data_IF_867017790781
#
_entry.id   IF_867017790781
#
_cell.length_a   1.000
_cell.length_b   1.000
_cell.length_c   1.000
_cell.angle_alpha   90.00
_cell.angle_beta   90.00
_cell.angle_gamma   90.00
#
_symmetry.space_group_name_H-M   'P 1'
#
loop_
_entity.id
_entity.type
_entity.pdbx_description
1 polymer ?
#
# COMPACT_ATOMS: atom_id res chain seq x y z
N UNK A 1 2.40 -11.73 13.43
CA UNK A 1 3.61 -11.35 13.28
C UNK A 1 4.46 -10.16 14.34
N UNK A 2 5.71 -9.86 13.96
CA UNK A 2 6.60 -9.44 15.10
C UNK A 2 7.46 -8.67 14.11
N UNK A 3 7.64 -7.50 15.14
CA UNK A 3 8.54 -6.20 14.90
C UNK A 3 10.32 -6.80 14.95
N UNK A 4 10.81 -7.34 13.76
CA UNK A 4 12.57 -7.45 13.95
C UNK A 4 13.42 -6.68 14.85
N UNK A 5 13.84 -7.03 16.39
CA UNK A 5 14.68 -6.55 16.57
C UNK A 5 16.25 -7.45 16.52
N UNK A 6 17.03 -6.92 16.65
CA UNK A 6 18.69 -7.51 16.37
C UNK A 6 19.92 -7.30 17.30
N UNK A 7 20.90 -8.26 17.72
CA UNK A 7 21.68 -8.09 18.07
C UNK A 7 22.93 -9.19 17.24
N UNK A 8 23.94 -8.57 16.98
CA UNK A 8 24.76 -9.51 15.88
C UNK A 8 26.32 -9.48 16.38
N UNK A 9 26.86 -10.52 16.50
CA UNK A 9 28.61 -10.41 16.89
C UNK A 9 29.48 -9.31 15.73
N UNK A 10 29.19 -8.52 15.51
CA UNK A 10 29.30 -7.38 14.71
C UNK A 10 28.87 -6.00 15.22
N UNK A 11 28.70 -6.03 16.25
CA UNK A 11 28.34 -4.44 17.01
C UNK A 11 26.97 -4.33 16.88
N UNK A 12 26.28 -4.44 15.86
CA UNK A 12 24.93 -4.38 16.23
C UNK A 12 24.30 -4.56 17.39
N UNK A 13 23.80 -3.90 18.28
CA UNK A 13 22.88 -4.02 19.32
C UNK A 13 21.51 -3.32 19.70
N UNK A 14 20.83 -4.65 19.41
CA UNK A 14 19.21 -3.95 19.83
C UNK A 14 18.97 -3.25 18.54
N UNK A 15 19.28 -3.59 17.32
CA UNK A 15 19.24 -2.77 16.33
C UNK A 15 17.46 -3.09 15.63
N UNK A 16 16.42 -2.00 15.88
CA UNK A 16 15.58 -1.80 15.16
C UNK A 16 15.96 -2.32 13.53
N UNK A 17 15.75 -2.92 12.85
CA UNK A 17 16.04 -3.13 11.17
C UNK A 17 14.49 -2.74 10.66
N UNK A 18 13.53 -2.22 10.92
CA UNK A 18 12.58 -2.17 10.79
C UNK A 18 11.15 -3.33 9.88
N UNK A 19 12.13 -4.22 9.71
CA UNK A 19 11.33 -5.61 9.11
C UNK A 19 10.40 -6.31 10.06
N UNK A 20 9.29 -6.38 9.17
CA UNK A 20 7.92 -7.29 10.17
C UNK A 20 7.87 -8.44 9.63
N UNK A 21 8.43 -9.44 10.64
CA UNK A 21 8.26 -11.25 10.51
C UNK A 21 7.42 -11.97 10.96
N UNK A 22 6.84 -13.07 10.43
CA UNK A 22 6.10 -13.87 10.96
C UNK A 22 6.99 -15.61 10.29
N UNK A 23 7.01 -16.54 11.67
CA UNK A 23 7.03 -17.68 11.48
C UNK A 23 6.51 -18.45 11.04
N UNK A 24 7.17 -19.39 9.68
CA UNK A 24 7.04 -20.27 8.87
C UNK A 24 6.82 -21.53 9.95
N UNK A 25 7.77 -21.80 10.37
CA UNK A 25 7.81 -22.93 11.53
C UNK A 25 8.95 -22.39 12.79
N UNK A 26 7.87 -22.56 14.07
CA UNK A 26 9.11 -22.31 15.26
C UNK A 26 10.11 -23.61 15.62
N UNK A 27 9.69 -24.73 15.13
CA UNK A 27 10.48 -25.78 15.43
C UNK A 27 11.67 -25.90 14.88
N UNK A 28 11.83 -25.29 13.20
CA UNK A 28 12.68 -25.31 12.80
C UNK A 28 13.17 -23.75 12.36
N UNK A 29 12.87 -22.73 13.44
CA UNK A 29 13.66 -21.80 13.22
C UNK A 29 13.11 -20.72 11.99
N UNK A 30 12.34 -21.14 11.26
CA UNK A 30 12.33 -20.50 9.87
C UNK A 30 11.01 -18.95 10.07
N UNK A 31 11.31 -18.12 9.37
CA UNK A 31 10.75 -16.77 8.73
C UNK A 31 11.01 -16.36 7.72
N UNK A 32 9.69 -15.62 7.67
CA UNK A 32 9.54 -15.06 6.53
C UNK A 32 9.54 -13.15 6.53
N UNK A 33 9.94 -12.17 6.32
CA UNK A 33 9.51 -11.06 5.77
C UNK A 33 8.18 -10.67 5.56
N UNK A 34 7.01 -10.03 6.28
CA UNK A 34 6.05 -9.95 5.75
C UNK A 34 5.82 -8.13 5.51
N UNK A 35 6.64 -7.46 5.61
CA UNK A 35 6.41 -6.12 5.36
C UNK A 35 7.52 -5.53 6.59
N UNK A 36 7.28 -3.63 6.58
CA UNK A 36 8.00 -2.99 7.26
C UNK A 36 6.73 -1.89 8.36
N UNK A 37 7.66 -1.70 9.67
CA UNK A 37 7.47 -1.32 10.49
C UNK A 37 6.63 0.23 10.30
N UNK A 38 7.25 0.90 9.28
CA UNK A 38 7.18 2.06 8.48
C UNK A 38 5.86 2.02 7.44
N UNK A 39 5.87 0.81 7.08
CA UNK A 39 4.89 1.00 5.73
C UNK A 39 3.56 0.56 6.24
N UNK A 40 2.82 0.78 7.21
CA UNK A 40 1.57 0.82 7.19
C UNK A 40 0.50 1.53 7.23
N UNK A 41 -0.49 1.48 6.55
CA UNK A 41 -1.24 2.79 6.54
C UNK A 41 -2.95 2.43 7.63
N UNK A 42 -2.55 3.37 8.61
CA UNK A 42 -3.63 3.46 9.56
C UNK A 42 -3.97 4.74 10.45
N UNK A 43 -5.08 5.11 10.07
CA UNK A 43 -5.34 6.63 10.48
C UNK A 43 -6.41 6.42 11.35
N UNK A 44 -7.13 5.24 11.65
CA UNK A 44 -8.04 4.71 12.52
C UNK A 44 -7.91 3.61 13.43
N UNK A 45 -6.80 3.18 13.21
CA UNK A 45 -6.79 1.41 13.67
C UNK A 45 -7.06 0.27 12.73
N UNK A 46 -6.88 0.56 11.48
CA UNK A 46 -6.67 -0.50 10.13
C UNK A 46 -5.71 -1.04 10.22
N UNK A 47 -4.48 -0.67 10.66
CA UNK A 47 -3.29 -1.47 10.67
C UNK A 47 -3.14 -2.66 9.50
N UNK A 48 -3.26 -1.33 8.02
CA UNK A 48 -3.15 -2.11 7.07
C UNK A 48 -1.67 -2.49 6.65
N UNK A 49 -1.08 -3.49 6.06
CA UNK A 49 0.32 -3.89 5.88
C UNK A 49 0.04 -3.79 4.78
N UNK A 50 1.79 -3.22 4.04
CA UNK A 50 1.60 -3.99 2.80
C UNK A 50 1.34 -5.11 2.34
N UNK A 51 2.03 -5.94 2.86
CA UNK A 51 1.41 -7.52 2.11
C UNK A 51 0.09 -7.49 2.19
N UNK A 52 -0.71 -6.83 2.83
CA UNK A 52 -2.42 -6.92 2.84
C UNK A 52 -3.03 -6.09 1.20
N UNK A 53 -1.96 -4.97 1.39
CA UNK A 53 -2.53 -4.18 -0.21
C UNK A 53 -1.69 -4.78 -1.19
N UNK A 54 -1.13 -5.55 -1.11
CA UNK A 54 0.20 -6.23 -2.35
C UNK A 54 -0.92 -7.50 -2.65
N UNK A 55 -1.09 -8.46 -1.60
CA UNK A 55 -2.28 -9.63 -1.84
C UNK A 55 -3.48 -9.27 -2.18
N UNK A 56 -4.25 -8.04 -2.22
CA UNK A 56 -5.52 -7.69 -2.14
C UNK A 56 -5.36 -6.97 -3.60
N UNK A 57 -4.49 -6.24 -4.19
CA UNK A 57 -4.39 -6.07 -5.37
C UNK A 57 -3.77 -7.28 -6.96
N UNK A 58 -3.31 -8.31 -6.19
CA UNK A 58 -2.98 -9.17 -6.79
C UNK A 58 -4.08 -10.15 -7.06
N UNK A 59 -4.64 -10.21 -6.18
CA UNK A 59 -5.95 -11.22 -5.96
C UNK A 59 -7.21 -10.28 -7.09
N UNK A 60 -7.41 -9.10 -7.00
CA UNK A 60 -8.33 -8.38 -7.42
C UNK A 60 -7.81 -8.44 -9.06
N UNK A 61 -6.58 -8.15 -9.50
CA UNK A 61 -5.85 -8.04 -10.50
C UNK A 61 -6.68 -9.52 -11.32
N UNK A 62 -6.12 -10.77 -10.87
CA UNK A 62 -6.28 -11.98 -11.63
C UNK A 62 -8.02 -11.83 -11.53
N UNK A 63 -8.60 -11.81 -10.45
CA UNK A 63 -10.52 -11.72 -10.55
C UNK A 63 -10.77 -11.19 -11.90
N UNK A 64 -10.54 -9.82 -11.99
CA UNK A 64 -10.87 -8.84 -13.10
C UNK A 64 -9.95 -8.73 -14.37
N UNK A 65 -9.07 -10.19 -13.97
CA UNK A 65 -8.16 -10.18 -15.33
C UNK A 65 -7.69 -9.27 -16.13
N UNK A 66 -7.27 -8.21 -15.25
CA UNK A 66 -6.32 -6.55 -15.41
C UNK A 66 -4.98 -6.88 -15.37
N UNK A 67 -3.80 -6.18 -15.62
CA UNK A 67 -2.93 -6.25 -15.34
C UNK A 67 -2.40 -4.76 -14.33
N UNK A 68 -2.19 -4.88 -12.91
CA UNK A 68 -2.10 -3.78 -12.76
C UNK A 68 -0.39 -3.60 -11.75
N UNK A 69 0.37 -2.90 -12.89
CA UNK A 69 1.33 -3.03 -12.89
C UNK A 69 2.08 -1.99 -11.61
N UNK A 70 1.70 -0.81 -11.29
CA UNK A 70 1.71 0.08 -9.97
C UNK A 70 0.92 0.25 -9.20
N UNK A 71 0.65 0.16 -7.81
CA UNK A 71 -0.38 0.99 -7.20
C UNK A 71 0.23 1.97 -5.81
N UNK A 72 -0.42 2.78 -5.25
CA UNK A 72 -0.47 3.64 -4.11
C UNK A 72 -1.46 4.13 -3.07
N UNK A 73 -1.53 3.95 -2.28
CA UNK A 73 -2.63 4.52 -1.44
C UNK A 73 -2.15 5.69 -0.28
N UNK A 74 -3.08 6.31 -0.31
CA UNK A 74 -3.51 7.83 0.66
C UNK A 74 -4.22 7.66 1.73
N UNK A 75 -3.78 7.81 3.02
CA UNK A 75 -5.00 8.08 3.77
C UNK A 75 -5.29 9.82 3.75
N UNK A 76 -6.50 9.74 3.66
CA UNK A 76 -7.32 11.44 3.22
C UNK A 76 -8.12 11.78 4.92
N UNK A 77 -8.17 13.05 5.05
CA UNK A 77 -9.55 13.49 5.68
C UNK A 77 -10.99 13.20 4.74
N UNK A 78 -12.09 12.50 5.23
CA UNK A 78 -13.09 12.54 4.57
C UNK A 78 -14.15 12.76 5.23
N UNK A 79 -14.90 13.87 4.90
CA UNK A 79 -15.66 14.62 5.77
C UNK A 79 -15.43 14.72 7.40
N UNK A 80 -15.87 14.72 8.18
CA UNK A 80 -15.72 14.10 9.32
C UNK A 80 -14.83 12.86 9.94
N UNK A 81 -14.49 12.21 9.21
CA UNK A 81 -13.68 11.02 8.86
C UNK A 81 -12.68 10.86 8.28
N UNK A 82 -12.36 9.65 7.73
CA UNK A 82 -11.51 8.93 6.84
C UNK A 82 -11.35 8.47 5.63
N UNK A 83 -10.90 8.24 4.55
CA UNK A 83 -11.01 7.46 3.04
C UNK A 83 -9.87 7.03 3.16
N UNK A 84 -9.84 5.83 2.63
CA UNK A 84 -8.56 5.46 1.33
C UNK A 84 -8.46 6.27 0.71
N UNK A 85 -6.91 6.79 -0.37
CA UNK A 85 -7.43 7.30 -1.80
C UNK A 85 -6.12 6.01 -2.47
N UNK A 86 -7.15 5.21 -3.42
CA UNK A 86 -6.09 4.70 -4.02
C UNK A 86 -5.90 5.13 -5.81
N UNK A 87 -4.54 5.21 -5.60
CA UNK A 87 -3.88 5.61 -7.36
C UNK A 87 -3.72 4.20 -7.75
N UNK A 88 -4.03 3.35 -9.03
CA UNK A 88 -4.59 2.33 -9.64
C UNK A 88 -3.51 2.67 -11.10
N UNK A 89 -2.25 1.97 -11.10
CA UNK A 89 -1.45 2.03 -12.68
C UNK A 89 -1.83 1.09 -13.26
N UNK A 90 -3.12 1.02 -14.29
CA UNK A 90 -2.79 0.00 -15.37
C UNK A 90 -3.24 0.61 -16.41
N UNK A 91 -3.00 0.14 -17.95
CA UNK A 91 -3.52 -0.07 -19.03
C UNK A 91 -4.48 -0.49 -19.46
N UNK A 92 -4.92 -1.53 -18.91
CA UNK A 92 -6.68 -2.19 -19.65
C UNK A 92 -7.79 -1.04 -18.70
N UNK A 93 -8.42 -1.62 -19.76
CA UNK A 93 -9.75 -0.99 -19.50
C UNK A 93 -10.58 -1.35 -18.15
N UNK A 94 -10.88 -1.00 -17.22
CA UNK A 94 -11.48 -1.07 -16.02
C UNK A 94 -12.81 -0.37 -15.88
N UNK A 95 -13.40 -0.92 -15.11
CA UNK A 95 -14.84 -0.19 -14.78
C UNK A 95 -14.26 0.32 -12.96
N UNK A 96 -14.16 1.84 -12.98
CA UNK A 96 -13.50 1.86 -11.84
C UNK A 96 -14.59 1.22 -10.54
N UNK A 97 -16.07 1.64 -10.53
CA UNK A 97 -17.02 1.09 -9.55
C UNK A 97 -16.35 -0.46 -9.04
N UNK A 98 -16.75 -1.38 -10.30
CA UNK A 98 -16.24 -2.36 -10.06
C UNK A 98 -14.91 -2.74 -9.71
N UNK A 99 -14.05 -2.11 -9.92
CA UNK A 99 -12.37 -2.34 -8.71
C UNK A 99 -12.48 -1.85 -7.65
N UNK A 100 -12.86 -0.68 -7.13
CA UNK A 100 -13.33 0.13 -5.64
C UNK A 100 -13.84 -0.95 -4.97
N UNK A 101 -14.92 -1.61 -5.76
CA UNK A 101 -15.56 -2.58 -4.94
C UNK A 101 -15.00 -3.92 -4.15
N UNK A 102 -14.08 -4.24 -5.36
CA UNK A 102 -13.32 -5.50 -5.54
C UNK A 102 -12.21 -5.42 -4.40
N UNK A 103 -11.57 -4.19 -4.35
CA UNK A 103 -10.58 -4.26 -3.39
C UNK A 103 -10.57 -3.38 -1.96
N UNK A 104 -11.76 -3.27 -1.82
CA UNK A 104 -12.58 -3.13 -0.66
C UNK A 104 -13.05 -4.58 -0.02
N UNK A 105 -14.05 -5.10 -0.83
CA UNK A 105 -14.01 -6.59 -0.28
C UNK A 105 -12.84 -7.36 0.10
N UNK A 106 -11.89 -7.39 -0.70
CA UNK A 106 -10.39 -8.72 -0.46
C UNK A 106 -9.76 -7.94 0.29
N UNK A 107 -10.19 -6.56 1.08
CA UNK A 107 -9.24 -6.21 1.63
C UNK A 107 -10.18 -5.96 3.17
N UNK A 108 -11.24 -6.46 3.35
CA UNK A 108 -12.02 -6.87 4.45
C UNK A 108 -11.69 -8.75 4.84
N UNK A 109 -11.57 -9.14 3.72
CA UNK A 109 -10.88 -10.32 3.91
C UNK A 109 -9.90 -10.77 4.31
N UNK A 110 -8.72 -10.02 3.69
CA UNK A 110 -7.90 -9.98 4.75
C UNK A 110 -7.39 -9.41 5.85
N UNK A 111 -8.13 -8.52 6.12
CA UNK A 111 -7.62 -7.75 7.18
C UNK A 111 -8.57 -7.53 8.33
N UNK A 112 -9.14 -8.17 9.52
CA UNK A 112 -9.78 -7.72 10.59
C UNK A 112 -10.18 -6.95 11.22
N UNK A 113 -8.82 -5.64 10.91
CA UNK A 113 -8.68 -4.26 11.64
C UNK A 113 -9.83 -3.37 10.61
N UNK A 114 -9.16 -3.56 9.33
CA UNK A 114 -9.67 -2.84 8.27
C UNK A 114 -11.33 -2.93 8.20
N UNK A 115 -12.16 -4.23 8.35
CA UNK A 115 -13.35 -4.83 8.03
C UNK A 115 -13.90 -4.11 9.45
N UNK A 116 -13.88 -3.47 10.68
CA UNK A 116 -14.04 -2.97 11.68
C UNK A 116 -13.79 -1.42 11.47
N UNK A 117 -13.16 -0.92 11.11
CA UNK A 117 -12.64 0.36 10.81
C UNK A 117 -13.66 0.99 9.47
N UNK A 118 -13.89 0.10 8.76
CA UNK A 118 -14.82 0.48 7.54
C UNK A 118 -16.04 0.46 8.15
N UNK A 119 -16.65 0.28 9.02
CA UNK A 119 -17.99 0.26 9.78
C UNK A 119 -17.67 1.54 10.51
N UNK A 120 -16.66 1.88 11.37
CA UNK A 120 -16.86 3.10 12.48
C UNK A 120 -16.21 4.39 11.72
N UNK A 121 -14.54 4.25 11.54
CA UNK A 121 -14.45 5.62 10.91
C UNK A 121 -13.64 5.95 9.54
N UNK A 122 -13.43 4.43 8.86
CA UNK A 122 -13.30 4.65 7.38
C UNK A 122 -14.10 4.43 6.35
N UNK A 123 -14.73 5.48 6.05
CA UNK A 123 -15.71 5.80 5.41
C UNK A 123 -16.35 5.48 3.86
N UNK A 124 -14.77 5.94 3.19
CA UNK A 124 -15.20 5.41 1.95
C UNK A 124 -13.27 4.64 1.68
N UNK A 125 -13.50 4.07 -0.15
CA UNK A 125 -12.49 4.20 -0.72
C UNK A 125 -12.56 4.80 -1.96
N UNK A 126 -11.58 5.27 -2.10
CA UNK A 126 -11.74 6.19 -3.64
C UNK A 126 -10.61 6.03 -4.64
N UNK A 127 -11.24 5.17 -5.85
CA UNK A 127 -9.76 5.00 -6.62
C UNK A 127 -9.99 5.79 -7.87
N UNK A 128 -8.46 5.98 -7.89
CA UNK A 128 -8.47 6.72 -9.22
C UNK A 128 -7.61 5.65 -10.23
N UNK A 129 -7.83 5.21 -11.59
CA UNK A 129 -6.97 4.77 -12.44
C UNK A 129 -6.33 5.95 -13.28
N UNK A 130 -4.96 5.30 -13.45
CA UNK A 130 -4.26 5.80 -13.94
C UNK A 130 -3.03 5.27 -14.59
N UNK A 131 -2.58 5.73 -16.61
CA UNK A 131 -1.69 5.14 -17.29
C UNK A 131 -0.58 4.71 -16.13
N UNK A 132 0.24 3.32 -16.48
CA UNK A 132 0.79 3.12 -15.51
C UNK A 132 2.17 3.85 -15.54
N UNK A 133 1.95 4.65 -16.99
CA UNK A 133 3.76 5.71 -17.44
C UNK A 133 3.58 6.35 -16.32
N UNK A 134 2.15 6.78 -15.77
CA UNK A 134 2.52 8.31 -14.90
C UNK A 134 3.37 8.10 -13.40
N UNK A 135 3.27 7.03 -13.00
CA UNK A 135 4.07 6.58 -11.69
C UNK A 135 5.36 6.15 -12.49
N UNK A 136 5.94 5.83 -13.73
CA UNK A 136 7.43 6.00 -14.13
C UNK A 136 7.90 7.28 -13.93
N UNK A 137 7.08 8.05 -14.72
CA UNK A 137 7.23 9.54 -15.10
C UNK A 137 7.45 10.65 -13.78
N UNK A 138 6.77 9.96 -13.35
CA UNK A 138 7.02 10.56 -11.92
C UNK A 138 8.68 10.38 -10.95
N UNK A 139 8.46 9.14 -10.74
CA UNK A 139 9.64 8.52 -10.26
C UNK A 139 10.92 8.91 -11.07
N UNK A 140 11.32 9.54 -12.51
CA UNK A 140 11.86 10.18 -13.36
C UNK A 140 12.22 11.28 -12.70
N UNK A 141 10.95 11.90 -12.48
CA UNK A 141 11.45 13.93 -12.25
C UNK A 141 12.14 13.86 -11.07
N UNK A 142 12.11 12.65 -10.24
CA UNK A 142 12.31 12.89 -8.98
C UNK A 142 14.10 12.35 -8.98
N UNK A 143 14.79 12.11 -10.42
CA UNK A 143 15.30 11.26 -10.64
C UNK A 143 16.01 10.53 -10.10
N UNK A 144 14.77 9.49 -9.44
CA UNK A 144 14.80 7.96 -9.29
C UNK A 144 14.62 7.07 -10.78
N UNK A 145 15.89 6.80 -11.43
CA UNK A 145 15.68 5.78 -12.26
C UNK A 145 16.12 4.39 -11.96
N UNK A 146 15.65 3.10 -12.81
CA UNK A 146 15.83 1.85 -12.57
C UNK A 146 15.07 1.38 -11.52
N UNK A 147 15.28 -0.01 -11.79
CA UNK A 147 14.60 -1.24 -11.19
C UNK A 147 14.79 -1.01 -9.38
N UNK A 148 16.09 -0.63 -9.13
CA UNK A 148 16.21 -0.78 -7.91
C UNK A 148 14.84 0.49 -7.05
N UNK A 149 14.52 1.77 -8.00
CA UNK A 149 13.65 2.30 -7.14
C UNK A 149 12.01 2.01 -7.47
N UNK A 150 11.43 1.37 -6.61
CA UNK A 150 9.84 1.20 -6.18
C UNK A 150 9.36 2.66 -5.88
N UNK A 151 8.19 2.46 -6.56
CA UNK A 151 6.81 3.60 -5.95
C UNK A 151 6.54 3.19 -4.64
N UNK A 152 6.70 4.44 -3.74
CA UNK A 152 6.19 4.00 -2.35
C UNK A 152 4.49 3.54 -2.33
N UNK A 153 4.58 2.15 -1.61
CA UNK A 153 3.27 1.79 -1.23
C UNK A 153 2.35 2.24 -0.51
N UNK A 154 2.33 3.12 0.23
CA UNK A 154 1.94 4.46 1.09
C UNK A 154 2.39 5.61 0.65
N UNK A 155 1.58 6.76 0.40
CA UNK A 155 2.19 8.01 0.56
C UNK A 155 1.59 9.06 1.98
N UNK A 156 2.32 9.72 2.36
CA UNK A 156 1.86 10.62 3.50
C UNK A 156 2.38 11.97 3.24
N UNK A 157 2.03 12.83 4.06
CA UNK A 157 2.24 14.39 4.18
C UNK A 157 2.93 14.89 2.80
N UNK A 158 3.89 15.23 3.38
CA UNK A 158 5.05 15.86 1.87
C UNK A 158 4.62 14.95 0.42
N UNK A 159 5.14 13.85 0.27
CA UNK A 159 5.22 12.83 -0.53
C UNK A 159 3.46 13.29 -1.48
N UNK A 160 2.40 13.14 -0.40
CA UNK A 160 1.30 12.60 -1.12
C UNK A 160 0.99 14.50 -1.65
N UNK A 161 1.13 15.65 -0.91
CA UNK A 161 1.00 16.62 -1.63
C UNK A 161 2.13 16.78 -2.95
N UNK A 162 3.57 15.94 -3.21
CA UNK A 162 3.80 16.46 -4.22
C UNK A 162 3.76 15.27 -5.00
N UNK A 163 3.11 14.34 -5.05
CA UNK A 163 1.92 13.83 -5.99
C UNK A 163 0.96 14.13 -6.75
N UNK A 164 -0.13 14.11 -5.54
CA UNK A 164 -0.90 15.53 -5.86
C UNK A 164 -0.67 16.48 -6.82
N UNK A 165 0.18 17.13 -6.90
CA UNK A 165 0.65 18.54 -7.82
C UNK A 165 1.23 18.01 -8.50
N UNK A 166 2.21 17.16 -8.95
CA UNK A 166 2.58 16.49 -10.32
C UNK A 166 1.08 16.06 -11.08
N UNK A 167 0.12 15.17 -10.11
CA UNK A 167 -1.20 14.68 -11.17
C UNK A 167 -1.93 16.10 -11.49
N UNK A 168 -1.69 17.14 -10.84
CA UNK A 168 -2.59 17.82 -11.49
C UNK A 168 -2.57 18.85 -12.79
N UNK A 169 -0.71 18.88 -13.04
CA UNK A 169 0.23 19.16 -13.65
C UNK A 169 -0.27 18.31 -15.04
N UNK A 170 -0.09 17.23 -15.05
CA UNK A 170 -0.20 16.63 -16.08
C UNK A 170 -2.02 16.42 -16.72
N UNK A 171 -2.83 16.38 -16.02
CA UNK A 171 -3.99 16.89 -16.11
C UNK A 171 -4.60 17.89 -16.86
N UNK A 172 -3.50 19.19 -16.68
CA UNK A 172 -4.12 20.50 -17.67
C UNK A 172 -3.73 20.09 -18.67
#
# INVERSE_FOLDING_TARGET
>A
EYALLMSTCSGAWRYLIGDVIKFTSIEHHEIIITGRTKHFLSLCGEHLSQDNMNKAIELVSLELNINIKEFTVAGIPYDTMFAHHWYIGTDDPVDVNVLKTRIDETLKELNDDYKVERIAALKDVIVEVLPSKVFYDYMESLGKIGAAFKFPRVLKGQKLADWEAYLRKIKK
#
